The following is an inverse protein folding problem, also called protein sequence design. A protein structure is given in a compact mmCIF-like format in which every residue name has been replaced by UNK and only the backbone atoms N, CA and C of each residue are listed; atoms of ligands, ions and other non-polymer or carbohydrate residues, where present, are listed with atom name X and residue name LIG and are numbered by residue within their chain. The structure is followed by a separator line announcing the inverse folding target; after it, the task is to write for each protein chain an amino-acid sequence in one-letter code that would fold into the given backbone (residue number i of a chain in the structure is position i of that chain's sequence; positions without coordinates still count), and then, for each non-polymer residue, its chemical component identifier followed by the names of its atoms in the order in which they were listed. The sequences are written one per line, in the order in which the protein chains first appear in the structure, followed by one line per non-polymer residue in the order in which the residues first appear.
data_IF_551065483275
#
_entry.id   IF_551065483275
#
_cell.length_a   1.000
_cell.length_b   1.000
_cell.length_c   1.000
_cell.angle_alpha   90.00
_cell.angle_beta   90.00
_cell.angle_gamma   90.00
#
_symmetry.space_group_name_H-M   'P 1'
#
loop_
_entity.id
_entity.type
_entity.pdbx_description
1 polymer ?
#
# COMPACT_ATOMS: atom_id res chain seq x y z
N UNK A 1 -4.53 11.76 20.83
CA UNK A 1 -3.67 11.31 19.44
C UNK A 1 -3.87 10.14 19.06
N UNK A 2 -3.97 9.91 17.49
CA UNK A 2 -4.33 8.87 16.68
C UNK A 2 -3.14 9.07 15.54
N UNK A 3 -2.83 6.88 15.53
CA UNK A 3 -1.88 7.29 14.53
C UNK A 3 -2.46 6.64 13.38
N UNK A 4 -1.94 6.92 11.83
CA UNK A 4 -2.13 6.60 10.71
C UNK A 4 -2.75 5.69 10.47
N UNK A 5 -4.25 5.14 9.83
CA UNK A 5 -4.97 3.48 9.61
C UNK A 5 -4.13 3.01 8.67
N UNK A 6 -3.91 3.42 7.54
CA UNK A 6 -2.80 2.55 6.55
C UNK A 6 -2.16 4.20 6.25
N UNK A 7 -0.45 3.45 5.77
CA UNK A 7 -0.02 4.98 5.23
C UNK A 7 0.99 4.41 4.53
N UNK A 8 1.41 4.42 2.80
CA UNK A 8 2.03 4.26 1.94
C UNK A 8 2.86 5.01 1.04
N UNK A 9 4.46 4.28 1.24
CA UNK A 9 5.26 5.65 0.46
C UNK A 9 5.62 4.61 -1.15
N UNK A 10 6.22 4.81 -1.70
CA UNK A 10 6.19 4.41 -2.94
C UNK A 10 7.58 5.17 -3.35
N UNK A 11 8.66 4.06 -3.77
CA UNK A 11 9.70 4.88 -4.17
C UNK A 11 10.02 4.34 -5.91
N UNK A 12 10.56 5.00 -6.51
CA UNK A 12 11.26 4.17 -7.98
C UNK A 12 12.44 4.64 -8.02
N UNK A 13 13.38 3.68 -8.43
CA UNK A 13 14.63 3.93 -8.74
C UNK A 13 15.30 3.31 -9.70
N UNK A 14 15.89 3.90 -10.84
CA UNK A 14 16.47 2.78 -12.32
C UNK A 14 15.60 2.00 -12.21
N UNK A 15 14.51 1.84 -12.50
CA UNK A 15 13.78 0.96 -12.91
C UNK A 15 12.86 -0.08 -11.74
N UNK A 16 13.43 -0.09 -10.58
CA UNK A 16 13.54 -1.07 -9.41
C UNK A 16 12.02 0.10 -8.55
N UNK A 17 10.61 -0.70 -8.64
CA UNK A 17 9.58 -0.12 -7.63
C UNK A 17 10.18 -0.60 -6.09
N UNK A 18 9.44 -0.07 -5.10
CA UNK A 18 9.37 -0.17 -3.71
C UNK A 18 8.07 -0.17 -2.71
N UNK A 19 7.57 -0.54 -2.68
CA UNK A 19 6.10 -0.14 -1.72
C UNK A 19 6.16 -0.48 -0.31
N UNK A 20 6.43 0.84 0.87
CA UNK A 20 5.98 0.43 1.96
C UNK A 20 5.10 0.42 2.63
N UNK A 21 4.53 0.06 3.65
CA UNK A 21 3.39 0.01 4.08
C UNK A 21 3.29 0.40 5.66
N UNK A 22 2.57 0.83 5.89
CA UNK A 22 2.81 1.56 7.93
C UNK A 22 1.25 1.59 8.52
N UNK A 23 1.30 1.49 9.32
CA UNK A 23 -0.25 1.48 10.30
C UNK A 23 -1.15 0.05 10.21
N UNK A 24 -1.09 -0.36 8.77
CA UNK A 24 -2.22 -1.13 8.26
C UNK A 24 -1.85 -2.72 9.35
N UNK A 25 -0.45 -3.45 9.34
CA UNK A 25 -0.15 -4.47 10.12
C UNK A 25 0.54 -4.14 11.46
N UNK A 26 1.38 -5.71 12.02
CA UNK A 26 2.28 -5.54 13.25
C UNK A 26 3.02 -4.87 13.24
N UNK A 27 3.67 -4.47 11.94
CA UNK A 27 4.91 -3.78 11.73
C UNK A 27 4.35 -3.03 10.28
N UNK A 28 5.88 -2.62 10.05
CA UNK A 28 5.82 -2.09 8.51
C UNK A 28 5.95 -3.26 7.48
N UNK A 29 5.68 -3.44 6.36
CA UNK A 29 5.62 -4.59 5.65
C UNK A 29 5.76 -4.01 3.88
N UNK A 30 6.61 -4.83 2.95
CA UNK A 30 6.51 -4.21 1.38
C UNK A 30 5.00 -5.40 1.08
N UNK A 31 4.71 -4.49 0.27
CA UNK A 31 3.60 -4.80 -0.57
C UNK A 31 4.01 -5.78 -2.03
N UNK A 32 4.81 -6.78 -2.14
CA UNK A 32 5.28 -7.09 -3.15
C UNK A 32 4.27 -6.81 -4.87
N UNK A 33 3.14 -7.56 -4.37
CA UNK A 33 2.35 -7.77 -5.55
C UNK A 33 1.74 -6.12 -5.90
N UNK A 34 1.98 -5.18 -5.21
CA UNK A 34 2.24 -3.85 -5.90
C UNK A 34 3.18 -2.89 -6.23
N UNK A 35 4.49 -3.50 -5.94
CA UNK A 35 6.10 -3.67 -6.03
C UNK A 35 6.22 -4.20 -7.90
N UNK A 36 4.97 -5.91 -7.85
CA UNK A 36 5.23 -6.22 -9.26
C UNK A 36 4.27 -5.63 -10.76
N UNK A 37 3.33 -5.15 -9.98
CA UNK A 37 2.50 -4.11 -11.17
C UNK A 37 2.81 -2.98 -11.66
N UNK A 38 3.81 -2.45 -10.37
CA UNK A 38 4.03 -0.71 -10.59
C UNK A 38 5.55 -0.83 -11.63
N UNK A 39 6.30 -2.43 -11.90
CA UNK A 39 7.49 -2.71 -12.13
C UNK A 39 6.95 -2.61 -14.03
N UNK A 40 5.98 -3.67 -13.81
CA UNK A 40 5.81 -3.52 -15.48
C UNK A 40 5.28 -2.07 -15.98
N UNK A 41 4.20 -1.21 -15.11
CA UNK A 41 3.38 -0.02 -15.55
C UNK A 41 3.74 1.31 -14.35
N UNK A 42 4.26 2.47 -14.36
CA UNK A 42 4.38 3.20 -13.09
C UNK A 42 2.88 4.21 -13.69
N UNK A 43 2.00 3.46 -13.03
CA UNK A 43 0.82 4.24 -13.52
C UNK A 43 -0.49 3.97 -11.77
N UNK A 44 -0.97 5.13 -11.57
CA UNK A 44 -2.58 4.19 -10.34
C UNK A 44 -2.86 3.36 -11.42
N UNK A 45 -3.78 3.31 -12.50
CA UNK A 45 -4.12 2.61 -13.09
C UNK A 45 -3.93 0.66 -13.20
N UNK A 46 -2.24 0.72 -12.78
CA UNK A 46 -1.65 -0.27 -13.04
C UNK A 46 -2.13 -1.13 -11.22
N UNK A 47 -2.87 -0.38 -10.48
CA UNK A 47 -2.43 -0.83 -9.13
C UNK A 47 -4.43 -1.20 -9.49
N UNK A 48 -5.19 -1.48 -10.18
CA UNK A 48 -6.61 -1.27 -10.39
C UNK A 48 -6.61 -2.73 -10.00
N UNK A 49 -7.43 -3.76 -9.47
CA UNK A 49 -7.49 -4.78 -8.54
C UNK A 49 -6.16 -5.96 -8.00
N UNK A 50 -5.40 -4.84 -8.15
CA UNK A 50 -4.49 -4.87 -7.18
C UNK A 50 -5.03 -5.21 -5.29
N UNK A 51 -4.47 -5.99 -4.81
CA UNK A 51 -5.00 -5.47 -3.17
C UNK A 51 -3.62 -6.57 -2.25
N UNK A 52 -3.63 -6.02 -1.29
CA UNK A 52 -2.99 -6.48 -0.07
C UNK A 52 -3.63 -7.62 0.35
N UNK A 53 -3.05 -8.90 1.05
CA UNK A 53 -3.99 -9.99 1.60
C UNK A 53 -4.36 -8.96 3.08
N UNK A 54 -5.29 -9.71 3.57
CA UNK A 54 -5.66 -8.83 4.99
C UNK A 54 -4.85 -10.08 6.35
N UNK A 55 -4.17 -10.97 5.56
CA UNK A 55 -3.36 -11.67 6.49
C UNK A 55 -2.50 -11.14 7.32
N UNK A 56 -2.39 -11.01 8.66
CA UNK A 56 -1.24 -10.05 9.30
C UNK A 56 -1.61 -9.07 9.76
N UNK A 57 -3.16 -8.43 8.79
CA UNK A 57 -3.23 -6.93 9.39
C UNK A 57 -3.70 -6.81 10.24
N UNK A 58 -3.81 -5.74 11.35
CA UNK A 58 -4.61 -5.69 12.68
C UNK A 58 -5.98 -5.06 12.24
N UNK A 59 -7.07 -5.84 12.88
CA UNK A 59 -8.50 -5.72 13.28
C UNK A 59 -8.13 -5.03 14.66
N UNK A 60 -8.65 -3.76 15.08
CA UNK A 60 -8.95 -3.10 16.22
C UNK A 60 -10.86 -2.28 16.36
N UNK A 61 -10.93 -1.48 17.23
CA UNK A 61 -11.99 -0.72 17.36
C UNK A 61 -11.41 0.15 16.42
N UNK A 62 -10.77 0.58 16.20
CA UNK A 62 -10.79 1.80 14.98
C UNK A 62 -11.29 1.60 13.46
N UNK A 63 -10.42 0.39 13.05
CA UNK A 63 -10.63 -0.59 11.52
C UNK A 63 -10.56 -1.39 12.19
N UNK A 64 -11.05 -2.17 10.46
CA UNK A 64 -11.01 -3.71 10.29
C UNK A 64 -9.70 -3.75 9.39
N UNK A 65 -9.55 -5.17 9.34
CA UNK A 65 -8.06 -5.75 8.45
C UNK A 65 -9.00 -5.48 7.36
N UNK A 66 -9.97 -5.56 6.75
CA UNK A 66 -10.41 -5.22 5.36
C UNK A 66 -10.23 -3.98 5.05
N UNK A 67 -10.64 -3.05 5.97
CA UNK A 67 -10.81 -1.63 6.00
C UNK A 67 -9.01 -1.09 5.17
N UNK A 68 -8.45 -1.72 6.33
CA UNK A 68 -7.09 -1.49 6.29
C UNK A 68 -6.71 -1.77 4.79
N UNK A 69 -6.79 -3.14 4.27
CA UNK A 69 -6.31 -3.47 3.24
C UNK A 69 -6.99 -2.79 1.90
N UNK A 70 -7.87 -2.14 1.94
CA UNK A 70 -8.83 -1.25 0.96
C UNK A 70 -7.89 0.07 1.01
N UNK A 71 -7.83 0.47 2.47
CA UNK A 71 -6.72 1.85 2.50
C UNK A 71 -5.48 1.83 1.94
N UNK A 72 -4.88 0.59 2.35
CA UNK A 72 -3.44 0.25 1.51
C UNK A 72 -3.36 0.47 -0.01
N UNK A 73 -4.83 0.45 -0.23
CA UNK A 73 -4.90 0.63 -1.95
C UNK A 73 -4.91 2.14 -2.42
N UNK A 74 -5.72 2.20 -1.70
CA UNK A 74 -6.16 4.07 -2.06
C UNK A 74 -5.06 4.66 -1.62
N UNK A 75 -4.54 4.36 -0.70
CA UNK A 75 -2.99 5.23 -0.33
C UNK A 75 -1.61 5.00 -1.43
N UNK A 76 -1.83 3.77 -1.92
CA UNK A 76 -0.96 3.16 -2.92
C UNK A 76 -1.04 4.25 -4.24
N UNK A 77 -2.27 4.17 -5.16
CA UNK A 77 -2.44 4.96 -6.00
C UNK A 77 -2.38 6.42 -5.53
N UNK A 78 -2.70 6.97 -4.91
CA UNK A 78 -2.29 8.39 -4.39
C UNK A 78 -0.33 8.62 -4.36
N UNK A 79 0.13 7.77 -3.99
CA UNK A 79 1.15 7.66 -3.49
C UNK A 79 1.99 7.64 -4.75
N UNK A 80 1.53 7.00 -5.85
CA UNK A 80 2.27 6.61 -7.06
C UNK A 80 1.80 7.92 -7.89
N UNK A 81 0.76 8.43 -8.02
CA UNK A 81 0.32 9.92 -8.62
C UNK A 81 1.08 10.94 -8.19
N UNK A 82 1.75 10.81 -6.83
CA UNK A 82 2.36 12.23 -6.20
C UNK A 82 3.60 11.78 -6.85
N UNK A 83 4.32 11.04 -7.43
CA UNK A 83 5.40 11.02 -7.50
C UNK A 83 5.80 10.97 -9.09
N UNK A 84 4.94 11.52 -10.03
CA UNK A 84 4.72 12.31 -10.95
C UNK A 84 4.66 13.52 -11.03
#
# INVERSE_FOLDING_TARGET
SKYAIAGVMVARNNGQVRVAVTGAGLGVFRASAFEEALSGDFSASALDGASVSTDGLVSDLDASAEYRAHLVGVMARRAVEACG
#
